data_IF_382975440257
#
_entry.id   IF_382975440257
#
_cell.length_a   1.000
_cell.length_b   1.000
_cell.length_c   1.000
_cell.angle_alpha   90.00
_cell.angle_beta   90.00
_cell.angle_gamma   90.00
#
_symmetry.space_group_name_H-M   'P 1'
#
loop_
_entity.id
_entity.type
_entity.pdbx_description
1 polymer ?
#
# COMPACT_ATOMS: atom_id res chain seq x y z
N UNK A 1 -26.25 -7.81 -11.98
CA UNK A 1 -24.61 -7.87 -10.90
C UNK A 1 -25.04 -6.60 -10.35
N UNK A 2 -25.42 -6.37 -8.94
CA UNK A 2 -24.96 -5.67 -8.01
C UNK A 2 -23.52 -4.23 -8.09
N UNK A 3 -23.84 -3.52 -8.11
CA UNK A 3 -22.36 -2.46 -7.34
C UNK A 3 -21.85 -2.89 -6.55
N UNK A 4 -20.63 -3.31 -6.04
CA UNK A 4 -20.07 -3.51 -5.02
C UNK A 4 -19.60 -2.52 -4.30
N UNK A 5 -19.32 -1.89 -3.29
CA UNK A 5 -18.09 -1.48 -2.26
C UNK A 5 -16.55 -1.24 -2.72
N UNK A 6 -16.20 -0.28 -2.17
CA UNK A 6 -15.09 -0.30 -2.82
C UNK A 6 -13.87 -1.31 -1.79
N UNK A 7 -14.31 -1.17 -0.68
CA UNK A 7 -13.82 -2.46 -0.04
C UNK A 7 -14.47 -3.73 -0.78
N UNK A 8 -15.52 -4.02 -0.82
CA UNK A 8 -15.69 -5.52 -1.13
C UNK A 8 -15.02 -5.97 -2.36
N UNK A 9 -15.08 -4.83 -3.41
CA UNK A 9 -14.57 -5.11 -4.99
C UNK A 9 -12.37 -5.48 -4.79
N UNK A 10 -12.34 -5.00 -3.38
CA UNK A 10 -10.57 -4.74 -3.08
C UNK A 10 -10.53 -6.08 -2.29
N UNK A 11 -11.72 -6.70 -1.57
CA UNK A 11 -11.29 -7.98 -1.25
C UNK A 11 -10.96 -8.99 -2.69
N UNK A 12 -12.40 -9.10 -3.43
CA UNK A 12 -12.44 -10.11 -4.30
C UNK A 12 -11.12 -9.68 -5.22
N UNK A 13 -10.78 -8.52 -5.28
CA UNK A 13 -9.48 -8.65 -5.94
C UNK A 13 -8.11 -9.21 -4.99
N UNK A 14 -8.27 -8.95 -4.20
CA UNK A 14 -7.01 -9.40 -3.16
C UNK A 14 -6.97 -10.85 -3.09
N UNK A 15 -8.34 -11.58 -2.75
CA UNK A 15 -8.60 -13.04 -2.88
C UNK A 15 -8.21 -13.47 -4.27
N UNK A 16 -8.16 -13.14 -5.09
CA UNK A 16 -7.58 -13.57 -6.58
C UNK A 16 -6.46 -13.39 -6.79
N UNK A 17 -6.14 -12.43 -6.08
CA UNK A 17 -3.80 -12.25 -5.93
C UNK A 17 -3.69 -12.82 -5.17
N UNK A 18 -4.02 -13.57 -3.89
CA UNK A 18 -3.85 -14.37 -2.94
C UNK A 18 -3.74 -15.90 -3.57
N UNK A 19 -4.73 -15.87 -4.05
CA UNK A 19 -4.68 -17.25 -4.79
C UNK A 19 -3.86 -17.81 -5.93
N UNK A 20 -3.06 -16.76 -6.30
CA UNK A 20 -1.84 -16.84 -7.18
C UNK A 20 -2.15 -16.00 -8.85
N UNK A 21 -3.62 -15.75 -8.61
CA UNK A 21 -3.73 -14.52 -9.80
C UNK A 21 -2.64 -13.57 -10.07
N UNK A 22 -3.04 -13.28 -11.50
CA UNK A 22 -1.76 -12.21 -12.15
C UNK A 22 -3.04 -11.30 -12.48
N UNK A 23 -3.04 -10.23 -12.62
CA UNK A 23 -3.93 -9.23 -13.38
C UNK A 23 -3.04 -8.07 -13.89
N UNK A 24 -3.79 -8.34 -15.65
CA UNK A 24 -3.38 -7.09 -16.15
C UNK A 24 -3.59 -5.68 -16.08
N UNK A 25 -3.71 -4.59 -16.35
CA UNK A 25 -4.30 -3.37 -16.08
C UNK A 25 -5.62 -3.10 -16.93
N UNK A 26 -6.05 -4.01 -17.94
CA UNK A 26 -7.55 -4.10 -18.60
C UNK A 26 -7.79 -5.11 -17.71
N UNK A 27 -7.20 -6.28 -17.22
CA UNK A 27 -8.00 -6.95 -16.45
C UNK A 27 -8.66 -6.11 -15.01
N UNK A 28 -8.03 -5.81 -14.48
CA UNK A 28 -8.52 -5.32 -13.21
C UNK A 28 -9.58 -3.96 -13.78
N UNK A 29 -9.34 -3.33 -14.61
CA UNK A 29 -10.38 -1.84 -14.78
C UNK A 29 -11.62 -2.44 -15.08
N UNK A 30 -11.47 -3.72 -16.19
CA UNK A 30 -12.59 -4.61 -15.96
C UNK A 30 -13.77 -4.75 -14.87
N UNK A 31 -12.61 -5.33 -14.00
CA UNK A 31 -12.97 -5.28 -12.79
C UNK A 31 -13.98 -4.60 -12.25
N UNK A 32 -12.92 -3.54 -12.00
CA UNK A 32 -13.66 -2.20 -11.28
C UNK A 32 -14.79 -1.41 -12.27
N UNK A 33 -14.95 -1.24 -13.09
CA UNK A 33 -16.01 -0.81 -13.95
C UNK A 33 -17.39 -1.91 -13.68
N UNK A 34 -17.04 -2.88 -13.99
CA UNK A 34 -18.10 -3.99 -13.31
C UNK A 34 -18.59 -3.62 -12.46
N UNK A 35 -18.08 -3.45 -11.43
CA UNK A 35 -18.63 -3.34 -9.58
C UNK A 35 -18.97 -1.97 -9.18
N UNK A 36 -18.88 -0.85 -10.37
CA UNK A 36 -19.07 0.66 -10.01
C UNK A 36 -18.38 1.26 -10.22
N UNK A 37 -17.58 1.20 -11.47
CA UNK A 37 -16.69 2.13 -11.72
C UNK A 37 -15.39 2.86 -10.76
N UNK A 38 -15.02 2.34 -9.88
CA UNK A 38 -13.94 2.38 -8.68
C UNK A 38 -12.78 2.96 -9.39
N UNK A 39 -12.16 3.75 -8.89
CA UNK A 39 -10.94 4.47 -9.02
C UNK A 39 -9.60 3.46 -9.02
N UNK A 40 -8.86 2.89 -9.75
CA UNK A 40 -7.91 2.17 -9.75
C UNK A 40 -6.85 2.26 -8.46
N UNK A 41 -6.84 3.31 -8.22
CA UNK A 41 -5.74 4.17 -7.60
C UNK A 41 -5.82 4.15 -6.00
N UNK A 42 -7.37 4.15 -5.91
CA UNK A 42 -8.15 3.96 -4.92
C UNK A 42 -8.26 2.57 -4.14
N UNK A 43 -8.09 1.46 -5.23
CA UNK A 43 -8.51 0.25 -4.31
C UNK A 43 -6.54 -0.44 -4.18
N UNK A 44 -6.00 0.35 -5.51
CA UNK A 44 -4.67 -0.06 -5.19
C UNK A 44 -4.10 0.68 -3.87
N UNK A 45 -4.58 1.58 -3.17
CA UNK A 45 -4.01 2.27 -2.36
C UNK A 45 -4.60 1.44 -1.15
N UNK A 46 -5.74 1.01 -1.00
CA UNK A 46 -6.53 0.18 0.07
C UNK A 46 -5.96 -1.48 0.07
N UNK A 47 -5.29 -2.01 -0.91
CA UNK A 47 -4.54 -3.12 -1.45
C UNK A 47 -3.33 -3.08 -0.15
N UNK A 48 -2.39 -2.35 -0.79
CA UNK A 48 -1.27 -1.76 -0.06
C UNK A 48 -0.71 -1.49 0.84
N UNK A 49 -2.05 -0.07 1.37
CA UNK A 49 -1.71 0.95 2.47
C UNK A 49 -2.51 -0.02 3.31
N UNK A 50 -3.70 -0.25 3.16
CA UNK A 50 -4.97 -0.29 4.19
C UNK A 50 -4.89 -1.84 4.97
N UNK A 51 -4.11 -2.87 3.89
CA UNK A 51 -4.35 -4.32 4.03
C UNK A 51 -2.97 -4.77 3.81
N UNK A 52 -1.84 -4.15 3.57
CA UNK A 52 -0.66 -4.40 3.53
C UNK A 52 -0.05 -5.55 2.40
N UNK A 53 -0.99 -5.62 1.54
CA UNK A 53 -0.74 -6.75 0.57
C UNK A 53 1.01 -6.49 -0.25
N UNK A 54 1.18 -7.04 -0.40
CA UNK A 54 2.92 -6.91 -1.11
C UNK A 54 2.86 -7.15 -2.86
N UNK A 55 2.04 -6.20 -2.92
CA UNK A 55 1.66 -6.29 -4.81
C UNK A 55 2.85 -5.60 -5.19
N UNK A 56 2.97 -6.47 -6.11
CA UNK A 56 4.65 -6.06 -7.41
C UNK A 56 3.46 -6.18 -8.53
N UNK A 57 4.74 -5.04 -9.63
CA UNK A 57 4.50 -4.89 -10.35
C UNK A 57 5.58 -5.17 -12.02
N UNK A 58 4.93 -6.46 -12.74
CA UNK A 58 6.25 -6.53 -13.26
C UNK A 58 6.36 -5.24 -14.64
N UNK A 59 6.96 -5.67 -15.67
CA UNK A 59 7.18 -5.09 -16.90
C UNK A 59 6.60 -4.55 -17.54
N UNK A 60 5.77 -5.47 -17.48
CA UNK A 60 4.13 -5.18 -18.53
C UNK A 60 2.94 -4.82 -17.12
N UNK A 61 3.38 -3.90 -16.48
CA UNK A 61 2.34 -3.36 -15.57
C UNK A 61 1.21 -4.34 -14.82
N UNK A 62 1.30 -5.71 -14.88
CA UNK A 62 0.86 -6.93 -14.24
C UNK A 62 0.71 -6.84 -12.57
N UNK A 63 -0.35 -6.67 -12.57
CA UNK A 63 -0.08 -6.82 -10.74
C UNK A 63 -0.51 -8.25 -10.36
N UNK A 64 0.83 -8.77 -9.33
CA UNK A 64 0.52 -9.84 -8.95
C UNK A 64 1.65 -9.75 -6.91
N UNK A 65 1.12 -11.29 -6.49
CA UNK A 65 1.73 -11.59 -5.13
C UNK A 65 2.90 -11.80 -5.59
N UNK A 66 4.24 -12.04 -5.19
CA UNK A 66 5.11 -13.00 -5.35
C UNK A 66 4.92 -14.21 -5.10
N UNK A 67 5.41 -15.59 -5.48
CA UNK A 67 5.43 -16.69 -4.91
C UNK A 67 5.98 -17.28 -3.58
N UNK A 68 6.65 -16.47 -3.35
CA UNK A 68 7.39 -16.50 -1.47
C UNK A 68 6.50 -15.82 -0.81
N UNK A 69 5.55 -15.27 -1.09
CA UNK A 69 4.62 -14.13 -0.21
C UNK A 69 3.29 -15.28 -0.32
N UNK A 70 2.99 -16.22 -1.41
CA UNK A 70 1.65 -17.04 -1.54
C UNK A 70 2.12 -17.96 -0.67
N UNK A 71 3.30 -18.49 -0.99
CA UNK A 71 4.22 -19.72 0.17
C UNK A 71 3.39 -19.76 1.61
N UNK A 72 4.12 -18.42 2.01
CA UNK A 72 3.98 -18.08 3.45
C UNK A 72 2.56 -17.51 3.85
N UNK A 73 1.92 -17.14 3.22
CA UNK A 73 0.65 -16.90 3.19
C UNK A 73 -0.37 -18.13 2.99
N UNK A 74 -0.16 -19.19 2.58
CA UNK A 74 -0.64 -20.48 2.78
C UNK A 74 -0.16 -21.24 4.36
N UNK A 75 1.31 -20.86 4.52
CA UNK A 75 1.27 -21.65 5.70
C UNK A 75 0.39 -21.07 6.97
N UNK A 76 0.87 -19.83 6.85
CA UNK A 76 -0.26 -19.04 7.92
C UNK A 76 -0.63 -17.62 7.10
N UNK A 77 -1.57 -17.92 6.86
CA UNK A 77 -2.65 -16.62 6.47
C UNK A 77 -2.56 -15.31 7.53
N UNK A 78 -3.05 -15.39 8.80
CA UNK A 78 -3.33 -14.45 9.98
C UNK A 78 -2.20 -13.98 10.64
N UNK A 79 -0.93 -15.07 10.34
CA UNK A 79 0.65 -14.38 10.88
C UNK A 79 0.79 -13.27 9.82
N UNK A 80 0.80 -13.85 8.64
CA UNK A 80 1.13 -13.17 7.46
C UNK A 80 0.66 -11.68 7.12
N UNK A 81 -0.57 -12.02 7.12
CA UNK A 81 -2.16 -10.86 7.13
C UNK A 81 -1.35 -9.64 8.24
N UNK A 82 -0.91 -9.95 9.66
CA UNK A 82 -0.78 -9.20 10.81
C UNK A 82 0.59 -8.65 10.33
N UNK A 83 1.56 -9.40 9.83
CA UNK A 83 3.11 -9.05 9.47
C UNK A 83 3.13 -7.66 8.64
N UNK A 84 2.57 -8.05 7.13
CA UNK A 84 2.35 -7.53 6.19
C UNK A 84 1.65 -6.32 6.46
N UNK A 85 0.72 -6.38 7.49
CA UNK A 85 -0.48 -4.39 7.54
C UNK A 85 1.33 -3.55 8.55
N UNK A 86 1.42 -4.69 9.52
CA UNK A 86 2.67 -3.94 10.34
C UNK A 86 3.93 -3.00 9.39
N UNK A 87 4.44 -3.77 8.68
CA UNK A 87 5.50 -3.55 7.46
C UNK A 87 4.65 -2.24 6.58
N UNK A 88 3.47 -2.57 6.28
CA UNK A 88 2.58 -1.55 5.69
C UNK A 88 2.99 0.18 6.41
N UNK A 89 2.35 -0.47 7.16
CA UNK A 89 2.19 0.89 8.63
C UNK A 89 3.35 1.50 9.12
N UNK A 90 4.72 0.70 8.94
CA UNK A 90 5.93 1.37 9.12
C UNK A 90 6.38 2.29 7.89
N UNK A 91 6.04 1.65 7.14
CA UNK A 91 6.44 1.98 5.28
C UNK A 91 5.75 4.08 5.18
N UNK A 92 4.47 3.54 5.68
CA UNK A 92 3.38 4.59 5.54
C UNK A 92 4.38 6.19 6.52
N UNK A 93 5.12 5.52 7.74
CA UNK A 93 5.24 6.31 8.21
C UNK A 93 6.28 6.60 8.09
N UNK A 94 7.36 5.97 7.41
CA UNK A 94 8.63 6.53 6.96
C UNK A 94 8.52 7.66 5.94
N UNK A 95 7.05 7.03 5.06
CA UNK A 95 7.13 8.15 3.56
C UNK A 95 6.46 9.18 4.52
N UNK A 96 5.50 9.33 6.21
CA UNK A 96 5.59 10.65 6.48
C UNK A 96 6.85 11.33 7.07
N UNK A 97 7.69 10.64 7.24
CA UNK A 97 8.83 11.10 8.07
C UNK A 97 9.24 12.06 6.74
N UNK A 98 9.43 11.56 6.19
CA UNK A 98 10.57 11.70 4.58
C UNK A 98 10.01 12.85 3.70
N UNK A 99 8.82 12.63 4.03
CA UNK A 99 7.67 14.06 3.65
C UNK A 99 8.33 15.10 4.20
N UNK A 100 8.52 15.20 5.73
CA UNK A 100 8.44 16.17 6.53
C UNK A 100 9.81 16.58 6.28
N UNK A 101 10.58 15.70 6.42
CA UNK A 101 12.02 15.89 6.63
C UNK A 101 12.69 17.07 5.10
N UNK A 102 11.88 16.38 3.75
CA UNK A 102 11.92 16.98 2.61
C UNK A 102 11.40 18.80 3.06
N UNK A 103 10.31 19.01 3.61
CA UNK A 103 9.79 19.89 3.43
C UNK A 103 10.29 21.14 4.01
N UNK A 104 10.80 20.53 5.57
CA UNK A 104 11.62 21.40 6.42
C UNK A 104 12.80 21.78 5.97
N UNK A 105 13.53 20.95 5.06
CA UNK A 105 14.65 21.17 4.41
C UNK A 105 14.74 22.22 3.37
N UNK A 106 13.51 22.14 2.70
CA UNK A 106 13.20 23.53 2.01
C UNK A 106 12.60 24.59 2.46
N UNK A 107 12.27 25.29 3.55
CA UNK A 107 11.79 26.01 4.31
C UNK A 107 12.48 27.03 3.89
N UNK A 108 12.70 28.20 4.03
CA UNK A 108 14.09 29.06 3.83
C UNK A 108 12.75 30.30 5.05
N UNK A 109 14.25 30.89 5.62
CA UNK A 109 13.80 31.90 6.75
C UNK A 109 14.25 31.11 8.61
N UNK A 110 14.13 29.35 8.33
CA UNK A 110 14.43 28.78 9.79
C UNK A 110 15.58 28.91 10.31
N UNK A 111 15.95 28.93 11.06
CA UNK A 111 17.93 29.12 11.38
C UNK A 111 18.06 27.59 11.25
N UNK A 112 19.44 27.32 11.04
CA UNK A 112 19.88 25.90 11.15
C UNK A 112 19.74 24.83 12.68
N UNK A 113 19.92 25.91 13.84
CA UNK A 113 19.54 25.09 14.95
C UNK A 113 18.12 25.16 15.12
N UNK A 114 17.00 26.05 14.83
CA UNK A 114 15.97 25.69 15.18
C UNK A 114 15.42 24.26 14.18
N UNK A 115 16.15 24.17 12.96
CA UNK A 115 15.74 22.59 12.00
C UNK A 115 16.39 21.42 12.82
N UNK A 116 17.52 21.79 13.91
CA UNK A 116 17.86 20.60 14.55
C UNK A 116 17.15 20.55 16.10
N UNK A 117 16.22 20.98 16.20
CA UNK A 117 15.88 21.22 17.51
C UNK A 117 14.45 20.35 17.23
N UNK A 118 14.16 20.84 15.86
CA UNK A 118 12.55 20.37 15.13
C UNK A 118 12.84 18.34 14.71
N UNK A 119 14.09 18.66 14.20
CA UNK A 119 14.51 17.05 13.51
C UNK A 119 14.90 16.03 15.01
N UNK A 120 15.35 16.81 15.95
CA UNK A 120 15.63 16.12 17.51
C UNK A 120 14.33 15.59 18.14
N UNK A 121 13.13 16.52 18.48
CA UNK A 121 12.12 16.37 19.05
C UNK A 121 10.92 15.12 18.02
N UNK A 122 10.87 14.86 16.49
CA UNK A 122 10.90 14.31 15.54
C UNK A 122 11.36 12.97 15.94
N UNK A 123 12.69 12.90 16.21
CA UNK A 123 13.39 11.82 16.42
C UNK A 123 13.18 10.84 17.82
N UNK A 124 13.13 11.61 18.80
CA UNK A 124 12.51 11.48 20.24
C UNK A 124 11.06 10.53 20.24
N UNK A 125 9.99 10.65 19.50
CA UNK A 125 8.76 10.46 19.31
C UNK A 125 8.62 8.99 18.30
N UNK A 126 9.54 8.63 17.43
CA UNK A 126 9.27 7.18 16.66
C UNK A 126 10.34 6.62 17.73
#
# INVERSE_FOLDING_TARGET
>A
MGNLTRTEVSKLIRDKMLNGGKLTPKQFDRILQKHGNHERSRVLELLRCKWGIPITTDRKGCYSVSESDLRRFSDDPDDVLSGWKGEAKKNREYRQLYRFVMTLSGLTGISRGARGEVLAAVKARI
#
